data_IF_642617471349
#
_entry.id   IF_642617471349
#
_cell.length_a   1.000
_cell.length_b   1.000
_cell.length_c   1.000
_cell.angle_alpha   90.00
_cell.angle_beta   90.00
_cell.angle_gamma   90.00
#
_symmetry.space_group_name_H-M   'P 1'
#
loop_
_entity.id
_entity.type
_entity.pdbx_description
1 polymer ?
#
# COMPACT_ATOMS: atom_id res chain seq x y z
N UNK A 1 -5.57 8.59 -5.36
CA UNK A 1 -4.33 8.51 -4.98
C UNK A 1 -3.09 9.26 -5.71
N UNK A 2 -2.25 10.13 -5.26
CA UNK A 2 -1.31 10.53 -5.95
C UNK A 2 -0.72 9.01 -6.90
N UNK A 3 -0.38 8.07 -6.72
CA UNK A 3 0.17 7.32 -7.97
C UNK A 3 -0.90 7.04 -8.51
N UNK A 4 -2.18 7.10 -8.57
CA UNK A 4 -3.02 7.11 -10.12
C UNK A 4 -3.46 7.86 -11.03
N UNK A 5 -2.59 9.25 -10.08
CA UNK A 5 -2.24 10.88 -10.87
C UNK A 5 -1.28 10.66 -11.60
N UNK A 6 0.16 10.40 -11.03
CA UNK A 6 1.65 11.07 -11.32
C UNK A 6 1.82 9.53 -11.96
N UNK A 7 2.07 8.19 -11.63
CA UNK A 7 2.22 6.94 -12.00
C UNK A 7 2.09 6.79 -13.70
N UNK A 8 1.24 7.35 -14.26
CA UNK A 8 0.95 7.35 -15.69
C UNK A 8 1.42 8.01 -16.51
N UNK A 9 1.75 9.07 -16.28
CA UNK A 9 2.66 9.93 -17.27
C UNK A 9 4.24 10.28 -16.88
N UNK A 10 4.41 9.57 -15.16
CA UNK A 10 5.79 9.60 -15.25
C UNK A 10 5.93 8.30 -14.13
N UNK A 11 6.62 7.55 -14.64
CA UNK A 11 6.53 5.88 -14.00
C UNK A 11 7.68 5.79 -13.32
N UNK A 12 8.75 6.86 -14.02
CA UNK A 12 10.33 6.06 -13.03
C UNK A 12 10.41 7.49 -12.38
N UNK A 13 9.81 8.71 -12.44
CA UNK A 13 10.15 10.01 -11.55
C UNK A 13 9.17 9.32 -10.30
N UNK A 14 7.98 8.84 -10.22
CA UNK A 14 7.59 8.25 -9.16
C UNK A 14 8.03 6.85 -8.75
N UNK A 15 8.94 6.58 -8.74
CA UNK A 15 10.08 5.18 -8.21
C UNK A 15 10.93 6.11 -7.67
N UNK A 16 11.60 7.02 -8.52
CA UNK A 16 12.82 7.51 -7.46
C UNK A 16 12.10 8.31 -6.66
N UNK A 17 10.96 8.96 -6.48
CA UNK A 17 10.17 9.79 -5.16
C UNK A 17 9.86 8.98 -4.26
N UNK A 18 9.45 7.28 -4.75
CA UNK A 18 8.81 6.25 -3.58
C UNK A 18 10.21 5.68 -3.04
N UNK A 19 11.38 5.78 -3.81
CA UNK A 19 13.01 5.17 -3.07
C UNK A 19 13.02 6.30 -2.30
N UNK A 20 13.10 7.58 -2.39
CA UNK A 20 13.87 8.49 -1.81
C UNK A 20 13.22 8.62 -0.34
N UNK A 21 11.94 8.76 -0.37
CA UNK A 21 10.78 8.54 0.73
C UNK A 21 11.47 7.60 1.91
N UNK A 22 11.65 6.37 0.64
CA UNK A 22 11.36 5.11 1.80
C UNK A 22 12.95 4.89 2.72
N UNK A 23 13.80 5.30 1.71
CA UNK A 23 14.99 5.77 2.56
C UNK A 23 14.90 6.40 3.62
N UNK A 24 14.40 7.70 3.60
CA UNK A 24 14.62 8.69 4.64
C UNK A 24 13.23 7.81 6.17
N UNK A 25 12.15 7.33 5.45
CA UNK A 25 11.58 7.11 6.24
C UNK A 25 12.26 5.72 7.02
N UNK A 26 13.11 4.83 6.63
CA UNK A 26 13.35 3.64 6.89
C UNK A 26 14.67 4.30 8.01
N UNK A 27 15.15 5.18 7.68
CA UNK A 27 16.45 5.69 8.79
C UNK A 27 15.45 6.94 9.89
N UNK A 28 14.84 7.40 9.60
CA UNK A 28 14.05 8.40 10.69
C UNK A 28 13.53 7.60 11.65
N UNK A 29 12.66 6.07 11.08
CA UNK A 29 12.05 5.52 11.98
C UNK A 29 12.98 4.53 13.07
N UNK A 30 13.88 4.06 12.68
CA UNK A 30 15.36 3.38 13.50
C UNK A 30 15.59 4.18 14.56
N UNK A 31 16.07 5.62 14.41
CA UNK A 31 16.23 6.24 15.10
C UNK A 31 15.35 6.81 16.15
N UNK A 32 13.57 7.04 15.96
CA UNK A 32 12.73 7.45 16.34
C UNK A 32 11.66 6.70 17.20
N UNK A 33 11.78 5.28 16.63
CA UNK A 33 10.90 4.54 17.51
C UNK A 33 10.82 3.14 17.83
N UNK A 34 12.10 2.86 18.53
CA UNK A 34 12.52 2.27 19.17
C UNK A 34 11.75 0.66 20.20
N UNK A 35 10.09 1.18 20.60
CA UNK A 35 9.20 0.41 20.94
C UNK A 35 8.40 -0.69 20.45
N UNK A 36 7.86 -0.29 19.29
CA UNK A 36 6.88 -0.41 18.71
C UNK A 36 6.31 -1.83 18.11
N UNK A 37 7.65 -2.10 17.10
CA UNK A 37 7.72 -3.39 16.58
C UNK A 37 6.98 -3.98 15.46
N UNK A 38 5.53 -3.10 15.58
CA UNK A 38 4.35 -3.37 14.58
C UNK A 38 3.88 -2.51 13.65
N UNK A 39 5.43 -3.11 12.23
CA UNK A 39 5.04 -1.86 11.14
C UNK A 39 4.41 -2.44 9.94
N UNK A 40 3.12 -2.78 9.80
CA UNK A 40 1.76 -2.85 9.31
C UNK A 40 2.34 -2.00 7.53
N UNK A 41 3.36 -1.01 7.71
CA UNK A 41 3.72 -0.19 7.00
C UNK A 41 5.20 -0.68 6.43
N UNK A 42 5.76 -1.59 7.07
CA UNK A 42 7.25 -2.25 6.36
C UNK A 42 6.79 -3.21 5.50
N UNK A 43 5.98 -3.95 5.96
CA UNK A 43 5.66 -5.25 4.92
C UNK A 43 5.15 -4.78 3.17
N UNK A 44 4.58 -3.81 3.38
CA UNK A 44 3.53 -3.31 2.17
C UNK A 44 4.40 -2.24 1.74
N UNK A 45 4.64 -3.04 -0.21
CA UNK A 45 4.91 -1.77 -0.99
C UNK A 45 3.76 -0.39 -1.24
N UNK A 46 4.65 0.59 -1.85
CA UNK A 46 3.14 1.67 -2.01
C UNK A 46 2.21 1.29 -2.52
N UNK A 47 2.22 0.90 -3.55
CA UNK A 47 1.40 -0.06 -4.01
C UNK A 47 0.03 -1.45 -3.72
N UNK A 48 0.76 -1.75 -3.04
CA UNK A 48 -0.20 -2.92 -2.12
C UNK A 48 -0.86 -1.92 -0.98
N UNK A 49 -0.10 -1.14 -0.38
CA UNK A 49 -0.93 -0.16 0.53
C UNK A 49 -1.62 0.66 -0.16
N UNK A 50 -1.42 1.32 -1.47
CA UNK A 50 -2.43 1.74 -1.98
C UNK A 50 -3.90 1.16 -1.90
N UNK A 51 -3.62 -0.34 -2.96
CA UNK A 51 -4.61 -1.40 -2.85
C UNK A 51 -5.68 -1.37 -1.61
N UNK A 52 -4.61 -1.97 -0.82
CA UNK A 52 -5.55 -2.05 0.65
C UNK A 52 -6.16 -0.88 1.03
N UNK A 53 -5.83 0.56 1.27
CA UNK A 53 -6.43 1.74 1.36
C UNK A 53 -7.78 1.61 1.00
N UNK A 54 -7.93 1.88 -0.63
CA UNK A 54 -9.07 1.50 -1.48
C UNK A 54 -9.96 0.20 -1.15
N UNK A 55 -9.43 -0.81 -0.69
CA UNK A 55 -9.73 -2.17 0.12
C UNK A 55 -10.70 -2.06 1.09
N UNK A 56 -10.30 -0.97 2.67
CA UNK A 56 -10.42 -0.51 3.76
C UNK A 56 -11.52 0.60 3.38
N UNK A 57 -11.99 0.83 2.20
CA UNK A 57 -12.80 2.39 1.96
C UNK A 57 -13.72 1.08 1.09
N UNK A 58 -13.88 -0.13 1.36
CA UNK A 58 -15.33 -0.43 0.65
C UNK A 58 -15.35 -0.80 -0.75
N UNK A 59 -14.13 -0.28 -1.90
CA UNK A 59 -14.16 -0.20 -2.88
C UNK A 59 -13.89 -1.31 -3.57
N UNK A 60 -15.05 -2.51 -4.48
CA UNK A 60 -14.76 -3.56 -5.31
C UNK A 60 -13.21 -3.42 -5.70
N UNK A 61 -12.39 -4.77 -6.39
CA UNK A 61 -11.84 -5.39 -7.32
C UNK A 61 -11.77 -4.54 -8.42
N UNK A 62 -13.12 -4.22 -9.12
CA UNK A 62 -13.31 -3.69 -10.19
C UNK A 62 -13.24 -2.32 -9.89
N UNK A 63 -13.63 -1.16 -8.96
CA UNK A 63 -13.59 -0.72 -8.72
C UNK A 63 -11.68 0.04 -8.70
N UNK A 64 -11.09 -0.51 -7.76
CA UNK A 64 -9.67 -0.48 -7.66
C UNK A 64 -9.01 -0.60 -8.54
N UNK A 65 -9.53 -1.42 -9.69
CA UNK A 65 -8.85 -1.76 -10.82
C UNK A 65 -8.41 -1.03 -11.82
N UNK A 66 -9.81 -0.05 -11.83
CA UNK A 66 -10.36 1.30 -12.70
C UNK A 66 -9.68 2.01 -12.99
N UNK A 67 -9.87 2.15 -11.22
CA UNK A 67 -9.04 3.48 -10.55
C UNK A 67 -7.54 3.25 -10.60
N UNK A 68 -6.83 2.07 -10.08
CA UNK A 68 -5.33 2.06 -10.56
C UNK A 68 -4.77 2.18 -12.00
N UNK A 69 -5.49 1.79 -12.76
CA UNK A 69 -5.79 1.26 -14.20
C UNK A 69 -4.56 0.20 -14.20
N UNK A 70 -5.29 -1.13 -13.48
CA UNK A 70 -4.17 -2.43 -13.69
C UNK A 70 -5.57 -3.35 -13.83
N UNK A 71 -4.81 -4.92 -14.14
CA UNK A 71 -5.88 -5.92 -14.35
C UNK A 71 -6.37 -5.99 -12.73
N UNK A 72 -8.14 -6.24 -12.82
CA UNK A 72 -8.47 -7.02 -11.56
C UNK A 72 -7.94 -8.21 -11.25
N UNK A 73 -7.07 -8.75 -12.13
CA UNK A 73 -6.17 -10.37 -11.39
C UNK A 73 -5.07 -9.51 -10.19
N UNK A 74 -4.28 -8.65 -11.08
CA UNK A 74 -2.93 -8.00 -10.28
C UNK A 74 -3.64 -7.16 -9.29
N UNK A 75 -4.84 -6.44 -8.90
CA UNK A 75 -5.81 -6.50 -7.51
C UNK A 75 -5.78 -7.52 -6.62
N UNK A 76 -6.26 -8.54 -7.23
CA UNK A 76 -6.56 -9.80 -6.08
C UNK A 76 -5.26 -10.37 -5.54
N UNK A 77 -4.56 -10.53 -6.86
CA UNK A 77 -2.71 -10.28 -6.03
C UNK A 77 -2.00 -9.76 -4.96
N UNK A 78 -2.18 -8.65 -5.32
CA UNK A 78 -2.32 -7.34 -4.33
C UNK A 78 -2.92 -7.53 -2.89
N UNK A 79 -4.04 -7.63 -2.89
CA UNK A 79 -5.00 -7.62 -1.94
C UNK A 79 -4.70 -8.97 -0.81
N UNK A 80 -4.26 -10.09 -1.58
CA UNK A 80 -4.05 -11.52 -1.15
C UNK A 80 -2.60 -11.35 -0.34
N UNK A 81 -1.59 -10.82 -1.49
CA UNK A 81 0.01 -10.27 -0.39
C UNK A 81 -0.48 -9.59 0.68
N UNK A 82 -1.23 -8.78 0.72
CA UNK A 82 -1.09 -7.56 1.82
C UNK A 82 -2.09 -8.74 3.03
N UNK A 83 -2.87 -9.40 3.23
CA UNK A 83 -3.39 -10.39 3.64
C UNK A 83 -2.39 -11.15 4.42
N UNK A 84 -1.40 -11.54 3.66
CA UNK A 84 -0.14 -12.68 3.69
C UNK A 84 0.89 -11.76 4.56
N UNK A 85 0.73 -10.43 4.68
CA UNK A 85 2.25 -9.74 5.15
C UNK A 85 1.26 -9.22 6.60
N UNK A 86 0.46 -8.57 6.63
CA UNK A 86 -0.19 -8.22 8.27
C UNK A 86 -0.65 -9.74 9.11
N UNK A 87 -0.89 -10.98 8.46
CA UNK A 87 -1.43 -11.53 8.95
C UNK A 87 -2.94 -11.77 9.38
N UNK A 88 -3.54 -11.40 8.37
CA UNK A 88 -5.21 -11.73 8.40
C UNK A 88 -5.45 -11.82 7.34
N UNK A 89 -7.02 -12.23 7.51
CA UNK A 89 -7.96 -13.66 6.99
C UNK A 89 -8.48 -13.29 6.22
N UNK A 90 -9.14 -11.74 6.77
CA UNK A 90 -10.29 -11.22 5.98
C UNK A 90 -9.95 -9.89 5.80
N UNK A 91 -10.64 -9.22 4.40
CA UNK A 91 -10.57 -8.13 4.17
C UNK A 91 -11.13 -6.89 5.11
N UNK A 92 -12.08 -7.21 5.69
CA UNK A 92 -12.45 -5.96 6.69
C UNK A 92 -11.61 -5.54 7.39
N UNK A 93 -10.81 -6.76 8.08
CA UNK A 93 -9.68 -6.30 9.26
C UNK A 93 -8.93 -5.57 8.76
N UNK A 94 -8.64 -5.18 7.31
CA UNK A 94 -8.00 -4.41 6.81
C UNK A 94 -8.29 -2.97 7.72
N UNK A 95 -9.69 -2.13 7.64
CA UNK A 95 -9.88 -1.09 8.55
C UNK A 95 -8.89 -0.70 9.92
N UNK A 96 -8.51 -1.92 10.74
CA UNK A 96 -7.40 -1.71 11.90
C UNK A 96 -6.57 -1.17 11.76
N UNK A 97 -5.99 -1.81 9.86
CA UNK A 97 -4.45 -1.20 10.20
C UNK A 97 -4.24 0.18 9.28
N UNK A 98 -5.34 0.13 8.39
CA UNK A 98 -5.32 1.29 7.58
C UNK A 98 -5.59 3.16 7.93
N UNK A 99 -4.92 3.61 7.54
CA UNK A 99 -5.72 4.83 8.46
C UNK A 99 -6.87 5.58 7.60
N UNK A 100 -7.57 6.08 8.49
CA UNK A 100 -8.53 6.56 8.19
C UNK A 100 -8.80 7.97 6.87
#
# INVERSE_FOLDING_TARGET
>A
MLEAVIKPGWPEDFKRIIAITYWFFDGWRKIHNPETGHHVADDLTTTEFAAAMLAARRWTNQEIAAHMNISVHTVKRYISAVLQKLGIHQRQELKQYMLK
#
